data_IF_866564257718
#
_entry.id   IF_866564257718
#
_cell.length_a   1.000
_cell.length_b   1.000
_cell.length_c   1.000
_cell.angle_alpha   90.00
_cell.angle_beta   90.00
_cell.angle_gamma   90.00
#
_symmetry.space_group_name_H-M   'P 1'
#
loop_
_entity.id
_entity.type
_entity.pdbx_description
1 polymer ?
#
# COMPACT_ATOMS: atom_id res chain seq x y z
N UNK A 1 43.67 -6.22 14.28
CA UNK A 1 42.84 -6.69 14.78
C UNK A 1 41.84 -6.51 13.44
N UNK A 2 42.06 -6.31 12.48
CA UNK A 2 41.91 -5.79 11.16
C UNK A 2 41.30 -6.80 10.21
N UNK A 3 42.34 -8.26 10.42
CA UNK A 3 42.59 -9.66 9.62
C UNK A 3 40.58 -10.55 10.03
N UNK A 4 40.49 -9.89 10.95
CA UNK A 4 38.84 -10.80 11.08
C UNK A 4 37.85 -10.33 10.83
N UNK A 5 37.01 -10.63 9.85
CA UNK A 5 35.91 -9.52 9.64
C UNK A 5 34.75 -10.58 10.22
N UNK A 6 33.69 -9.52 10.75
CA UNK A 6 32.57 -10.25 11.24
C UNK A 6 31.48 -9.31 11.06
N UNK A 7 30.42 -9.95 10.40
CA UNK A 7 29.25 -9.01 10.08
C UNK A 7 27.88 -9.31 10.92
N UNK A 8 27.26 -8.56 11.36
CA UNK A 8 26.17 -8.52 11.99
C UNK A 8 24.33 -7.90 11.40
N UNK A 9 23.15 -8.01 11.78
CA UNK A 9 22.51 -7.93 11.29
C UNK A 9 22.25 -6.07 11.58
N UNK A 10 22.59 -6.16 13.12
CA UNK A 10 22.11 -4.56 13.63
C UNK A 10 23.14 -3.92 14.77
N UNK A 11 23.39 -2.41 14.33
CA UNK A 11 23.93 -2.17 15.19
C UNK A 11 23.96 -2.07 16.55
N UNK A 12 23.32 -2.34 17.41
CA UNK A 12 22.93 -3.05 18.45
C UNK A 12 23.88 -4.23 18.84
N UNK A 13 23.64 -5.11 17.80
CA UNK A 13 24.85 -6.69 17.99
C UNK A 13 26.15 -6.46 17.97
N UNK A 14 26.25 -5.36 16.82
CA UNK A 14 27.69 -4.74 16.70
C UNK A 14 28.10 -4.51 17.82
N UNK A 15 27.34 -3.26 18.50
CA UNK A 15 28.32 -3.20 19.67
C UNK A 15 28.57 -4.38 21.05
N UNK A 16 26.85 -4.85 20.76
CA UNK A 16 27.06 -6.20 22.19
C UNK A 16 28.71 -6.92 21.59
N UNK A 17 29.10 -7.08 20.68
CA UNK A 17 29.74 -8.19 20.45
C UNK A 17 31.13 -7.78 20.49
N UNK A 18 31.12 -6.57 19.87
CA UNK A 18 32.41 -6.04 20.15
C UNK A 18 33.04 -5.78 21.43
N UNK A 19 31.72 -5.56 22.51
CA UNK A 19 31.91 -5.63 24.08
C UNK A 19 32.21 -6.67 25.05
N UNK A 20 31.70 -8.07 24.08
CA UNK A 20 31.75 -8.88 24.80
C UNK A 20 33.29 -9.50 24.09
N UNK A 21 33.87 -9.41 23.07
CA UNK A 21 34.93 -9.70 22.74
C UNK A 21 36.17 -8.69 23.78
N UNK A 22 36.00 -7.61 23.38
CA UNK A 22 36.66 -6.63 24.69
C UNK A 22 36.83 -7.13 26.04
N UNK A 23 36.03 -7.43 27.13
CA UNK A 23 36.05 -8.32 27.85
C UNK A 23 36.86 -9.85 27.80
N UNK A 24 36.24 -10.45 26.88
CA UNK A 24 37.01 -11.60 26.15
C UNK A 24 38.41 -11.25 26.61
N UNK A 25 38.99 -10.09 25.78
CA UNK A 25 40.78 -9.73 25.64
C UNK A 25 41.01 -9.53 27.05
N UNK A 26 40.46 -8.89 27.89
CA UNK A 26 40.91 -8.22 29.19
C UNK A 26 40.85 -8.93 29.88
N UNK A 27 39.88 -10.75 30.23
CA UNK A 27 39.74 -11.09 30.94
C UNK A 27 40.96 -12.57 30.80
N UNK A 28 41.51 -12.67 29.12
CA UNK A 28 42.80 -12.92 29.08
C UNK A 28 43.95 -12.66 29.57
N UNK A 29 44.10 -11.26 29.69
CA UNK A 29 45.09 -10.03 30.29
C UNK A 29 45.34 -10.37 31.87
N UNK A 30 44.31 -10.66 31.99
CA UNK A 30 44.30 -10.57 34.17
C UNK A 30 44.35 -12.07 34.08
N UNK A 31 43.53 -13.09 33.52
CA UNK A 31 44.38 -14.41 33.75
C UNK A 31 46.10 -14.36 33.80
N UNK A 32 46.43 -13.93 32.34
CA UNK A 32 47.67 -14.10 32.69
C UNK A 32 48.61 -13.26 33.29
N UNK A 33 47.79 -12.53 34.07
CA UNK A 33 48.72 -11.25 35.36
C UNK A 33 48.38 -12.28 36.48
N UNK A 34 47.61 -13.26 36.40
CA UNK A 34 47.35 -13.92 38.29
C UNK A 34 46.59 -13.53 38.65
N UNK A 35 45.45 -12.76 37.84
CA UNK A 35 44.23 -11.70 38.66
C UNK A 35 42.87 -12.04 37.86
N UNK A 36 42.81 -12.64 36.57
CA UNK A 36 41.66 -12.84 35.94
C UNK A 36 40.42 -13.93 36.53
N UNK A 37 39.28 -13.93 35.97
CA UNK A 37 38.18 -14.74 36.31
C UNK A 37 38.81 -16.37 35.81
N UNK A 38 37.68 -17.15 36.81
CA UNK A 38 37.81 -18.07 37.26
C UNK A 38 37.23 -19.04 36.10
N UNK A 39 37.92 -18.90 35.09
CA UNK A 39 37.07 -19.67 33.63
C UNK A 39 37.96 -20.81 32.98
N UNK A 40 37.80 -22.26 32.86
CA UNK A 40 38.51 -22.71 33.06
C UNK A 40 38.49 -23.09 31.33
N UNK A 41 37.56 -22.85 30.35
CA UNK A 41 37.71 -22.57 28.92
C UNK A 41 39.10 -21.76 28.76
N UNK A 42 39.28 -20.35 29.12
CA UNK A 42 39.98 -19.03 29.05
C UNK A 42 41.44 -19.76 29.34
N UNK A 43 41.10 -20.76 30.38
CA UNK A 43 42.54 -21.04 31.22
C UNK A 43 42.97 -22.12 30.47
N UNK A 44 42.88 -22.81 29.79
CA UNK A 44 42.47 -23.86 28.70
C UNK A 44 43.29 -23.90 27.57
N UNK A 45 42.77 -22.39 27.02
CA UNK A 45 43.19 -21.72 25.82
C UNK A 45 44.21 -21.21 26.07
N UNK A 46 44.94 -20.29 26.87
CA UNK A 46 45.73 -19.66 27.29
C UNK A 46 47.05 -20.25 27.77
N UNK A 47 46.87 -21.65 28.07
CA UNK A 47 47.57 -22.73 28.49
C UNK A 47 48.34 -23.39 26.87
N UNK A 48 47.47 -23.67 26.26
CA UNK A 48 48.08 -23.88 24.86
C UNK A 48 48.53 -22.83 24.09
N UNK A 49 48.28 -21.50 24.15
CA UNK A 49 48.31 -20.43 23.81
C UNK A 49 50.26 -20.06 24.02
N UNK A 50 50.10 -20.53 25.50
CA UNK A 50 51.40 -19.71 26.01
C UNK A 50 52.52 -21.30 25.47
N UNK A 51 52.24 -22.43 24.96
CA UNK A 51 52.98 -23.72 24.68
C UNK A 51 53.67 -23.24 23.27
N UNK A 52 52.88 -22.48 22.28
CA UNK A 52 53.20 -21.82 21.20
C UNK A 52 54.32 -20.81 21.46
N UNK A 53 53.82 -19.36 21.85
CA UNK A 53 53.97 -18.01 22.23
C UNK A 53 54.53 -18.11 23.47
N UNK A 54 55.61 -16.95 23.44
CA UNK A 54 56.27 -17.02 25.32
C UNK A 54 55.42 -16.06 25.98
N UNK A 55 54.56 -16.44 27.03
CA UNK A 55 53.91 -15.58 28.12
C UNK A 55 53.58 -13.92 27.80
N UNK A 56 55.26 -13.80 27.72
CA UNK A 56 55.54 -12.03 27.62
C UNK A 56 54.78 -11.41 26.47
N UNK A 57 55.45 -12.50 25.61
CA UNK A 57 54.69 -12.14 24.04
C UNK A 57 53.26 -12.00 23.86
N UNK A 58 52.34 -12.83 24.67
CA UNK A 58 51.51 -13.20 24.52
C UNK A 58 50.40 -11.72 25.42
N UNK A 59 50.68 -11.50 26.12
CA UNK A 59 50.80 -10.40 27.21
C UNK A 59 50.96 -9.08 26.03
N UNK A 60 51.60 -9.14 25.34
CA UNK A 60 51.62 -7.48 24.88
C UNK A 60 50.77 -7.59 23.13
N UNK A 61 50.75 -8.78 22.62
CA UNK A 61 49.62 -8.85 21.97
C UNK A 61 48.45 -8.86 22.12
N UNK A 62 48.06 -9.36 23.19
CA UNK A 62 46.66 -9.13 24.00
C UNK A 62 46.65 -7.71 23.92
N UNK A 63 47.33 -7.04 24.79
CA UNK A 63 47.57 -5.78 24.85
C UNK A 63 46.91 -4.74 24.05
N UNK A 64 47.77 -5.28 22.48
CA UNK A 64 47.79 -4.46 21.17
C UNK A 64 46.42 -4.83 20.84
N UNK A 65 45.89 -6.21 21.14
CA UNK A 65 44.42 -5.74 19.75
C UNK A 65 43.50 -5.84 21.19
N UNK A 66 43.70 -5.46 22.75
CA UNK A 66 42.51 -4.31 23.13
C UNK A 66 42.70 -2.70 22.51
N UNK A 67 43.70 -2.43 22.59
CA UNK A 67 44.22 -0.85 22.35
C UNK A 67 43.38 -0.80 20.90
N UNK A 68 43.33 -2.01 20.03
CA UNK A 68 43.09 -1.46 19.21
C UNK A 68 41.80 -1.99 18.82
N UNK A 69 40.49 -2.28 19.71
CA UNK A 69 39.48 -3.34 19.54
C UNK A 69 38.81 -2.21 19.19
N UNK A 70 38.53 -0.46 18.66
CA UNK A 70 37.91 0.39 18.17
C UNK A 70 37.79 -0.20 16.51
N UNK A 71 38.72 -0.24 15.96
CA UNK A 71 39.96 -0.47 14.60
C UNK A 71 39.05 -1.86 14.16
N UNK A 72 38.58 -2.85 15.06
CA UNK A 72 38.17 -4.43 15.06
C UNK A 72 36.97 -4.35 13.33
N UNK A 73 37.47 -5.14 12.67
CA UNK A 73 36.49 -5.26 11.93
C UNK A 73 35.10 -5.81 11.85
N UNK A 74 34.64 -5.44 12.78
CA UNK A 74 32.88 -5.73 13.37
C UNK A 74 32.03 -4.80 12.94
N UNK A 75 31.04 -5.01 11.85
CA UNK A 75 30.05 -3.87 11.34
C UNK A 75 28.76 -4.64 11.40
N UNK A 76 28.12 -3.94 10.58
CA UNK A 76 26.62 -4.34 10.15
C UNK A 76 26.70 -5.35 8.98
N UNK A 77 25.83 -5.63 8.01
CA UNK A 77 26.20 -6.42 6.68
C UNK A 77 26.45 -4.77 6.07
N UNK A 78 25.21 -4.03 6.12
CA UNK A 78 25.05 -2.41 5.70
C UNK A 78 26.59 -1.78 5.73
N UNK A 79 27.11 -1.43 6.69
CA UNK A 79 27.93 -0.80 6.79
C UNK A 79 29.36 -1.94 6.26
N UNK A 80 29.63 -2.71 5.92
CA UNK A 80 30.15 -3.58 5.64
C UNK A 80 30.52 -3.13 4.19
N UNK A 81 29.30 -3.66 3.37
CA UNK A 81 28.97 -3.46 1.76
C UNK A 81 29.44 -1.97 1.31
N UNK A 82 28.65 -0.69 2.68
CA UNK A 82 29.29 0.38 2.17
C UNK A 82 30.60 0.69 2.19
N UNK A 83 31.42 0.02 3.07
CA UNK A 83 33.12 0.39 3.67
C UNK A 83 33.23 -0.10 1.92
N UNK A 84 33.03 -1.54 1.24
CA UNK A 84 33.96 -2.22 0.58
C UNK A 84 33.41 -1.10 -0.96
N UNK A 85 32.29 -0.39 -1.18
CA UNK A 85 31.88 0.50 -2.02
C UNK A 85 32.70 1.65 -2.18
N UNK A 86 33.22 1.76 -0.87
CA UNK A 86 34.04 3.31 -0.99
C UNK A 86 35.42 3.13 -0.95
N UNK A 87 35.94 2.04 -0.34
CA UNK A 87 37.23 1.12 -0.80
C UNK A 87 37.78 1.01 -2.10
N UNK A 88 36.52 0.48 -2.81
CA UNK A 88 36.80 0.29 -4.29
C UNK A 88 35.74 1.10 -5.04
N UNK A 89 35.58 2.18 -4.79
CA UNK A 89 35.01 3.24 -5.52
C UNK A 89 35.48 3.46 -7.31
N UNK A 90 36.48 3.71 -7.59
CA UNK A 90 37.41 3.90 -8.77
C UNK A 90 36.19 2.20 -9.89
N UNK A 91 36.71 0.74 -8.88
CA UNK A 91 36.15 -0.77 -9.58
C UNK A 91 34.42 -0.78 -9.72
N UNK A 92 33.95 0.29 -8.89
CA UNK A 92 32.36 -0.10 -8.55
C UNK A 92 31.49 0.93 -9.48
N UNK A 93 32.33 1.64 -9.82
CA UNK A 93 32.18 3.09 -10.47
C UNK A 93 31.18 3.74 -9.68
N UNK A 94 31.17 3.65 -8.66
CA UNK A 94 29.93 4.81 -7.45
C UNK A 94 30.80 5.90 -7.46
N UNK A 95 29.38 6.68 -7.32
CA UNK A 95 29.98 8.46 -6.89
C UNK A 95 30.39 8.46 -5.59
N UNK A 96 31.32 8.98 -5.57
CA UNK A 96 32.71 9.31 -4.24
C UNK A 96 31.59 9.52 -3.20
N UNK A 97 30.87 10.63 -3.38
CA UNK A 97 29.85 10.77 -2.52
C UNK A 97 28.42 9.73 -2.40
N UNK A 98 28.10 9.05 -1.70
CA UNK A 98 26.94 8.32 -1.72
C UNK A 98 26.61 8.45 -0.67
N UNK A 99 25.27 8.84 -0.48
CA UNK A 99 24.10 8.60 1.02
C UNK A 99 23.35 7.70 1.22
N UNK A 100 23.57 7.23 2.08
CA UNK A 100 22.74 6.06 2.67
C UNK A 100 21.11 6.14 3.26
N UNK A 101 20.17 5.95 2.45
CA UNK A 101 19.12 5.59 2.88
C UNK A 101 18.64 4.89 3.41
N UNK A 102 18.33 5.13 5.05
CA UNK A 102 17.92 4.14 5.92
C UNK A 102 16.64 3.84 5.88
N UNK A 103 15.75 4.95 5.17
CA UNK A 103 14.13 4.41 4.69
C UNK A 103 14.27 5.12 3.48
N UNK A 104 12.98 4.54 2.46
CA UNK A 104 12.81 4.88 1.40
C UNK A 104 11.28 5.57 1.66
N UNK A 105 10.71 5.57 3.16
CA UNK A 105 8.97 5.97 3.00
C UNK A 105 8.93 7.41 2.55
N UNK A 106 10.08 8.09 3.11
CA UNK A 106 9.74 9.40 2.42
C UNK A 106 9.78 9.94 1.03
N UNK A 107 10.31 9.22 0.29
CA UNK A 107 10.72 9.06 -1.02
C UNK A 107 9.36 8.89 -1.47
N UNK A 108 9.15 7.18 -1.28
CA UNK A 108 7.90 6.97 -1.67
C UNK A 108 6.73 7.84 -1.50
N UNK A 109 6.69 8.59 -0.34
CA UNK A 109 5.41 9.61 -0.26
C UNK A 109 5.55 10.88 -1.12
N UNK A 110 6.34 11.23 -1.68
CA UNK A 110 7.22 12.10 -2.37
C UNK A 110 6.43 12.06 -3.55
N UNK A 111 6.75 10.89 -4.08
CA UNK A 111 6.39 9.97 -5.26
C UNK A 111 4.92 10.27 -5.69
N UNK A 112 4.40 9.65 -4.50
CA UNK A 112 3.03 9.36 -4.16
C UNK A 112 2.28 10.92 -4.85
N UNK A 113 2.22 11.67 -4.05
CA UNK A 113 2.33 13.02 -4.22
C UNK A 113 2.45 13.44 -5.39
N UNK A 114 3.39 13.90 -5.74
CA UNK A 114 3.92 13.92 -7.36
C UNK A 114 2.60 13.40 -8.59
N UNK A 115 2.64 11.92 -8.14
CA UNK A 115 2.06 11.26 -9.05
C UNK A 115 0.29 11.37 -9.06
N UNK A 116 0.39 11.87 -7.64
CA UNK A 116 -1.60 12.21 -7.37
C UNK A 116 -1.49 13.99 -7.80
N UNK A 117 -0.61 14.72 -7.90
CA UNK A 117 -0.60 15.93 -8.77
C UNK A 117 -0.76 15.99 -10.31
N UNK A 118 -0.30 15.21 -10.75
CA UNK A 118 -0.06 15.27 -11.64
C UNK A 118 -1.40 14.07 -12.84
N UNK A 119 -2.08 13.18 -11.80
CA UNK A 119 -2.53 12.42 -12.38
C UNK A 119 -4.29 12.69 -12.20
N UNK A 120 -4.38 13.25 -11.40
CA UNK A 120 -5.70 13.70 -10.74
C UNK A 120 -5.80 15.72 -10.56
N UNK A 121 -5.19 15.68 -10.76
CA UNK A 121 -5.31 17.40 -10.79
C UNK A 121 -5.91 18.19 -12.17
N UNK A 122 -5.25 17.87 -13.21
CA UNK A 122 -5.88 18.10 -14.22
C UNK A 122 -7.14 16.68 -15.10
N UNK A 123 -7.57 16.30 -13.83
CA UNK A 123 -8.67 15.22 -14.03
C UNK A 123 -10.05 15.70 -14.08
N UNK A 124 -11.28 15.35 -14.91
CA UNK A 124 -12.42 15.88 -14.47
C UNK A 124 -13.23 15.63 -13.11
N UNK A 125 -14.31 16.94 -12.97
CA UNK A 125 -14.98 16.59 -11.66
C UNK A 125 -15.42 14.88 -11.24
N UNK A 126 -15.75 14.42 -12.48
CA UNK A 126 -16.16 12.88 -12.16
C UNK A 126 -15.63 12.14 -12.19
N UNK A 127 -14.30 11.80 -12.81
CA UNK A 127 -13.10 11.25 -12.44
C UNK A 127 -12.23 11.30 -11.01
N UNK A 128 -12.46 13.02 -10.63
CA UNK A 128 -12.10 12.97 -9.38
C UNK A 128 -13.26 12.66 -8.24
N UNK A 129 -13.97 12.54 -8.72
CA UNK A 129 -15.33 12.25 -7.40
C UNK A 129 -14.87 11.24 -7.10
N UNK A 130 -14.70 10.37 -8.37
CA UNK A 130 -14.93 8.53 -8.22
C UNK A 130 -13.34 8.11 -7.04
N UNK A 131 -11.94 9.03 -7.47
CA UNK A 131 -10.99 8.92 -6.97
C UNK A 131 -11.23 9.36 -5.54
N UNK A 132 -11.95 10.37 -5.54
CA UNK A 132 -12.10 11.04 -3.84
C UNK A 132 -13.46 9.76 -2.89
N UNK A 133 -13.54 9.24 -3.71
CA UNK A 133 -14.65 8.09 -3.31
C UNK A 133 -14.30 6.73 -2.55
N UNK A 134 -12.80 6.69 -2.90
CA UNK A 134 -11.58 5.53 -3.02
C UNK A 134 -10.73 5.63 -2.07
N UNK A 135 -9.95 6.77 -2.36
CA UNK A 135 -8.76 7.12 -1.78
C UNK A 135 -9.44 8.86 -1.49
N UNK A 136 -9.07 8.86 -0.36
CA UNK A 136 -9.42 10.54 0.00
C UNK A 136 -7.74 11.12 0.34
N UNK A 137 -7.10 11.05 0.07
CA UNK A 137 -5.32 11.73 -0.39
C UNK A 137 -4.53 10.89 -0.68
N UNK A 138 -3.36 10.97 -1.00
CA UNK A 138 -2.16 10.27 -1.68
C UNK A 138 -1.80 9.58 -0.61
N UNK A 139 -1.86 9.90 0.80
CA UNK A 139 -1.30 8.89 1.81
C UNK A 139 -2.48 7.73 1.80
N UNK A 140 -3.39 7.55 1.40
CA UNK A 140 -4.26 6.47 1.15
C UNK A 140 -3.81 5.94 0.07
N UNK A 141 -4.18 6.30 -0.81
CA UNK A 141 -3.39 5.91 -2.16
C UNK A 141 -1.96 4.98 -1.96
N UNK A 142 -0.98 5.26 -1.21
CA UNK A 142 0.24 5.07 -0.66
C UNK A 142 -0.62 3.48 0.12
N UNK A 143 -1.07 3.97 1.24
CA UNK A 143 -1.43 2.69 1.70
C UNK A 143 -1.98 1.45 1.17
N UNK A 144 -3.11 1.54 0.10
CA UNK A 144 -3.36 0.89 -0.58
C UNK A 144 -2.56 0.01 -1.64
N UNK A 145 -1.53 0.85 -2.36
CA UNK A 145 -0.88 0.37 -2.93
C UNK A 145 1.03 -0.23 -2.57
N UNK A 146 1.01 0.30 -1.41
CA UNK A 146 2.22 -0.09 -0.84
C UNK A 146 2.60 -1.09 -1.10
N UNK A 147 2.27 -2.18 -0.67
CA UNK A 147 2.55 -3.36 -0.79
C UNK A 147 2.74 -4.27 -1.83
N UNK A 148 2.59 -3.27 -2.80
CA UNK A 148 2.59 -4.14 -4.40
C UNK A 148 3.69 -3.09 -5.11
N UNK A 149 3.78 -2.08 -3.94
CA UNK A 149 5.23 -1.30 -5.42
C UNK A 149 6.40 -2.23 -5.97
N UNK A 150 6.65 -3.12 -4.48
CA UNK A 150 8.10 -3.82 -4.93
C UNK A 150 8.31 -4.97 -5.91
N UNK A 151 6.55 -5.20 -6.39
CA UNK A 151 6.63 -6.36 -6.83
C UNK A 151 7.10 -6.26 -8.55
N UNK A 152 7.72 -7.16 -9.28
CA UNK A 152 7.63 -7.02 -10.74
C UNK A 152 6.91 -7.52 -11.29
N UNK A 153 6.40 -8.64 -10.84
CA UNK A 153 5.01 -9.14 -11.51
C UNK A 153 3.47 -8.97 -11.13
N UNK A 154 3.44 -7.55 -11.32
CA UNK A 154 2.09 -6.81 -11.43
C UNK A 154 1.23 -7.20 -12.37
N UNK A 155 0.23 -8.20 -12.92
CA UNK A 155 -0.47 -7.89 -13.86
C UNK A 155 -1.45 -7.53 -13.44
N UNK A 156 -2.22 -6.69 -13.90
CA UNK A 156 -4.11 -6.24 -13.97
C UNK A 156 -4.70 -7.13 -14.75
N UNK A 157 -6.02 -8.19 -14.00
CA UNK A 157 -6.62 -8.96 -14.34
C UNK A 157 -7.70 -8.05 -14.38
N UNK A 158 -8.66 -8.20 -15.73
CA UNK A 158 -8.60 -7.73 -16.64
C UNK A 158 -7.54 -6.83 -17.08
N UNK A 159 -6.94 -7.06 -17.98
CA UNK A 159 -6.01 -6.18 -18.64
C UNK A 159 -6.79 -5.16 -19.71
N UNK A 160 -6.71 -3.85 -18.90
CA UNK A 160 -7.49 -2.87 -19.12
C UNK A 160 -6.49 -2.27 -20.39
N UNK A 161 -7.16 -2.09 -21.59
CA UNK A 161 -6.48 -1.09 -22.72
C UNK A 161 -7.25 0.44 -22.86
N UNK A 162 -6.37 0.99 -23.16
CA UNK A 162 -7.16 2.54 -23.04
C UNK A 162 -8.35 2.24 -24.41
N UNK A 163 -7.88 1.79 -25.32
CA UNK A 163 -9.19 1.70 -26.44
C UNK A 163 -9.95 0.85 -25.83
N UNK A 164 -10.50 -0.17 -24.65
CA UNK A 164 -11.38 -0.53 -24.03
C UNK A 164 -12.27 0.70 -23.56
N UNK A 165 -11.13 1.18 -22.56
CA UNK A 165 -12.07 2.36 -21.22
C UNK A 165 -12.45 3.06 -22.33
N UNK A 166 -12.36 3.72 -23.48
CA UNK A 166 -13.02 4.76 -24.54
C UNK A 166 -14.07 4.23 -24.85
N UNK A 167 -13.59 3.25 -25.48
CA UNK A 167 -15.27 2.61 -25.93
C UNK A 167 -16.24 2.55 -25.00
N UNK A 168 -16.34 2.07 -23.45
CA UNK A 168 -17.02 1.81 -22.44
C UNK A 168 -17.38 3.20 -22.51
N UNK A 169 -16.76 4.22 -22.06
CA UNK A 169 -17.02 5.42 -22.05
C UNK A 169 -18.04 6.19 -22.67
N UNK A 170 -17.34 5.99 -23.98
CA UNK A 170 -18.83 6.56 -25.17
C UNK A 170 -19.76 5.62 -25.11
N UNK A 171 -19.94 4.55 -24.67
CA UNK A 171 -20.78 3.60 -24.55
C UNK A 171 -21.88 4.37 -23.58
N UNK A 172 -21.17 4.11 -21.93
CA UNK A 172 -21.70 4.82 -21.34
C UNK A 172 -22.67 6.61 -21.07
N UNK A 173 -22.14 7.10 -22.09
CA UNK A 173 -22.64 8.51 -22.53
C UNK A 173 -23.21 8.74 -23.42
N UNK A 174 -23.29 7.42 -24.35
CA UNK A 174 -24.48 7.14 -25.25
C UNK A 174 -25.65 6.46 -24.25
N UNK A 175 -25.55 5.61 -23.45
CA UNK A 175 -26.86 4.94 -22.73
C UNK A 175 -27.25 6.44 -22.38
N UNK A 176 -26.47 6.97 -21.44
CA UNK A 176 -27.01 8.04 -20.58
C UNK A 176 -27.85 9.22 -20.74
N UNK A 177 -27.41 9.55 -21.86
CA UNK A 177 -28.65 10.57 -23.27
C UNK A 177 -29.46 9.49 -23.36
N UNK A 178 -29.82 8.37 -24.00
CA UNK A 178 -30.84 7.48 -24.19
C UNK A 178 -31.63 8.05 -22.59
N UNK A 179 -30.91 7.40 -21.37
CA UNK A 179 -31.51 7.01 -20.42
C UNK A 179 -32.68 9.06 -19.74
N UNK A 180 -31.44 9.94 -20.02
CA UNK A 180 -32.09 11.42 -20.31
C UNK A 180 -33.45 11.62 -20.93
N UNK A 181 -33.73 11.08 -22.26
CA UNK A 181 -34.68 11.28 -23.12
C UNK A 181 -35.75 10.54 -22.50
N UNK A 182 -35.42 9.34 -21.97
CA UNK A 182 -36.62 8.20 -21.52
C UNK A 182 -37.13 8.50 -20.42
N UNK A 183 -36.20 9.28 -19.92
CA UNK A 183 -36.64 9.83 -18.04
C UNK A 183 -37.71 11.04 -18.72
N UNK A 184 -37.43 12.18 -19.34
CA UNK A 184 -38.11 13.29 -19.33
C UNK A 184 -39.62 12.62 -20.07
N UNK A 185 -39.41 11.70 -20.49
CA UNK A 185 -40.86 11.30 -21.38
C UNK A 185 -41.88 10.60 -20.51
N UNK A 186 -40.87 9.98 -19.94
CA UNK A 186 -41.95 8.39 -18.51
C UNK A 186 -41.49 9.00 -16.96
N UNK A 187 -41.24 10.51 -16.79
CA UNK A 187 -40.90 10.36 -15.41
C UNK A 187 -42.46 10.27 -14.49
N UNK A 188 -43.29 10.73 -15.06
CA UNK A 188 -44.36 10.84 -14.31
C UNK A 188 -44.99 9.51 -14.37
N UNK A 189 -44.68 8.78 -15.53
CA UNK A 189 -45.27 7.25 -15.33
C UNK A 189 -44.45 6.60 -14.42
N UNK A 190 -43.46 6.42 -14.34
CA UNK A 190 -42.47 5.86 -13.40
C UNK A 190 -43.12 6.13 -12.02
N UNK A 191 -43.53 7.34 -12.02
CA UNK A 191 -43.23 8.04 -10.40
C UNK A 191 -44.66 7.44 -10.03
N UNK A 192 -45.90 7.56 -10.68
CA UNK A 192 -47.35 6.91 -10.54
C UNK A 192 -46.90 5.18 -10.66
N UNK A 193 -46.10 4.56 -11.08
CA UNK A 193 -46.61 3.24 -10.93
C UNK A 193 -45.51 3.14 -9.83
N UNK A 194 -44.18 3.92 -9.57
CA UNK A 194 -43.65 3.32 -7.91
C UNK A 194 -44.59 3.97 -7.12
N UNK A 195 -45.48 4.89 -6.76
CA UNK A 195 -46.22 5.66 -6.12
C UNK A 195 -47.82 4.85 -5.38
N UNK A 196 -47.91 4.01 -6.70
CA UNK A 196 -49.24 3.22 -6.35
C UNK A 196 -49.58 1.93 -6.81
N UNK A 197 -48.55 1.44 -7.00
CA UNK A 197 -47.91 -0.26 -6.63
C UNK A 197 -48.14 -0.94 -5.54
N UNK A 198 -49.16 -1.30 -5.30
CA UNK A 198 -49.41 -2.00 -3.66
C UNK A 198 -48.79 -2.94 -3.53
N UNK A 199 -47.46 -3.66 -4.32
CA UNK A 199 -47.06 -4.65 -3.84
C UNK A 199 -45.22 -4.84 -3.71
N UNK A 200 -45.11 -3.13 -3.69
CA UNK A 200 -44.19 -2.81 -3.65
C UNK A 200 -44.42 -2.63 -1.78
N UNK A 201 -42.74 -2.92 -1.19
CA UNK A 201 -42.52 -2.46 0.61
C UNK A 201 -42.88 -1.42 0.35
N UNK A 202 -43.66 -0.77 1.65
CA UNK A 202 -43.89 0.70 1.79
C UNK A 202 -42.85 1.26 3.21
N UNK A 203 -42.23 0.60 3.44
CA UNK A 203 -40.99 0.36 4.60
C UNK A 203 -40.39 2.17 4.17
N UNK A 204 -40.11 3.07 5.23
CA UNK A 204 -39.44 4.40 4.84
C UNK A 204 -38.09 4.64 4.96
N UNK A 205 -37.85 3.28 5.38
CA UNK A 205 -36.20 2.93 5.39
C UNK A 205 -35.59 1.99 4.33
N UNK A 206 -36.49 0.86 3.99
CA UNK A 206 -35.77 0.13 3.22
C UNK A 206 -36.34 -0.42 1.79
N UNK A 207 -37.77 0.34 2.03
CA UNK A 207 -38.65 0.19 1.02
C UNK A 207 -39.11 1.54 0.00
N UNK A 208 -40.30 1.62 -0.74
CA UNK A 208 -40.71 2.48 -1.09
C UNK A 208 -41.98 3.28 -0.61
N UNK A 209 -41.35 3.69 0.61
CA UNK A 209 -41.76 4.54 1.44
C UNK A 209 -41.83 6.21 0.93
N UNK A 210 -43.24 6.65 0.98
CA UNK A 210 -43.08 7.94 -0.07
C UNK A 210 -42.43 8.91 0.28
N UNK A 211 -41.74 9.21 1.38
CA UNK A 211 -40.70 10.42 1.28
C UNK A 211 -39.30 9.81 1.37
N UNK A 212 -39.07 8.68 0.96
CA UNK A 212 -38.16 8.33 0.23
C UNK A 212 -38.26 8.09 -1.23
N UNK A 213 -39.07 7.57 -1.52
CA UNK A 213 -39.28 7.83 -2.78
C UNK A 213 -39.55 8.73 -3.72
N UNK A 214 -39.61 10.06 -3.18
CA UNK A 214 -40.11 11.46 -3.99
C UNK A 214 -38.78 11.91 -3.51
N UNK A 215 -38.03 12.06 -2.52
CA UNK A 215 -36.52 12.37 -2.55
C UNK A 215 -35.46 11.65 -3.85
N UNK A 216 -35.65 10.04 -3.69
CA UNK A 216 -35.23 9.20 -5.04
C UNK A 216 -34.97 10.10 -6.05
N UNK A 217 -36.09 10.52 -6.49
CA UNK A 217 -37.19 10.83 -7.72
C UNK A 217 -36.45 12.23 -8.11
N UNK A 218 -36.42 13.21 -6.83
CA UNK A 218 -35.58 14.47 -7.09
C UNK A 218 -34.40 13.90 -7.53
N UNK A 219 -33.57 13.37 -6.59
CA UNK A 219 -31.83 12.73 -7.17
C UNK A 219 -32.11 12.47 -8.33
N UNK A 220 -32.93 12.13 -8.54
CA UNK A 220 -32.71 11.09 -10.33
C UNK A 220 -33.44 12.13 -11.01
N UNK A 221 -34.06 13.31 -10.83
CA UNK A 221 -34.18 14.31 -11.84
C UNK A 221 -32.61 14.91 -11.83
N UNK A 222 -31.86 15.24 -10.56
CA UNK A 222 -30.99 15.94 -10.86
C UNK A 222 -29.58 15.44 -11.34
N UNK A 223 -29.83 13.93 -11.00
CA UNK A 223 -28.28 12.85 -11.51
C UNK A 223 -28.43 12.95 -13.37
N UNK A 224 -30.19 13.31 -13.64
CA UNK A 224 -30.08 12.91 -14.94
C UNK A 224 -29.88 14.50 -16.12
N UNK A 225 -30.29 15.54 -14.87
CA UNK A 225 -29.83 16.97 -15.28
C UNK A 225 -28.00 17.01 -15.96
N UNK A 226 -27.58 16.53 -15.16
CA UNK A 226 -25.84 16.70 -15.37
C UNK A 226 -26.07 16.48 -17.15
N UNK A 227 -24.55 17.59 -17.07
CA UNK A 227 -24.68 17.65 -18.90
C UNK A 227 -23.13 16.39 -19.15
N UNK A 228 -22.38 15.87 -17.71
CA UNK A 228 -21.35 14.54 -18.21
C UNK A 228 -21.84 13.39 -17.79
N UNK A 229 -21.60 12.63 -18.12
CA UNK A 229 -21.50 11.06 -17.43
C UNK A 229 -21.01 11.19 -16.11
N UNK A 230 -22.28 10.84 -14.55
CA UNK A 230 -21.39 10.60 -13.21
C UNK A 230 -21.17 9.60 -13.39
N UNK A 231 -19.44 8.99 -12.64
CA UNK A 231 -19.70 8.10 -12.23
C UNK A 231 -19.39 7.73 -11.21
N UNK A 232 -20.32 8.15 -10.17
CA UNK A 232 -21.31 7.65 -9.22
C UNK A 232 -22.16 7.39 -8.92
N UNK A 233 -23.16 7.00 -8.20
CA UNK A 233 -24.32 6.57 -8.76
C UNK A 233 -24.75 6.56 -6.90
N UNK A 234 -25.83 7.49 -6.69
CA UNK A 234 -26.77 7.80 -5.57
C UNK A 234 -26.81 6.80 -4.71
N UNK A 235 -26.95 6.18 -3.62
CA UNK A 235 -27.49 5.06 -3.16
C UNK A 235 -28.90 4.49 -3.18
N UNK A 236 -29.45 5.86 -2.85
CA UNK A 236 -30.81 6.56 -3.18
C UNK A 236 -31.18 5.84 -4.82
N UNK A 237 -30.46 5.95 -5.62
CA UNK A 237 -30.74 5.65 -6.88
C UNK A 237 -31.13 4.35 -7.18
N UNK A 238 -30.54 3.40 -6.21
CA UNK A 238 -30.29 1.90 -6.16
C UNK A 238 -32.36 1.85 -6.72
N UNK A 239 -33.31 2.46 -6.18
CA UNK A 239 -34.51 1.95 -5.97
C UNK A 239 -34.98 2.59 -7.43
N UNK A 240 -34.28 2.64 -8.76
CA UNK A 240 -34.80 2.53 -10.07
C UNK A 240 -33.98 1.02 -10.47
N UNK A 241 -32.89 0.22 -9.75
CA UNK A 241 -32.44 -0.54 -10.63
C UNK A 241 -33.57 -2.08 -9.92
N UNK A 242 -33.53 -2.68 -11.63
CA UNK A 242 -34.37 -4.13 -11.27
C UNK A 242 -34.14 -5.12 -10.05
N UNK A 243 -32.85 -4.87 -9.47
CA UNK A 243 -32.33 -5.83 -8.58
C UNK A 243 -33.60 -5.28 -7.09
N UNK A 244 -33.67 -4.08 -7.03
CA UNK A 244 -34.02 -3.48 -5.91
C UNK A 244 -35.60 -3.22 -5.73
N UNK A 245 -36.07 -3.16 -7.02
CA UNK A 245 -37.45 -3.91 -7.35
C UNK A 245 -38.05 -4.78 -6.71
N UNK A 246 -37.54 -6.04 -7.78
CA UNK A 246 -37.52 -7.06 -7.79
C UNK A 246 -37.96 -7.55 -6.01
N UNK A 247 -36.52 -7.57 -5.21
CA UNK A 247 -36.13 -7.94 -3.61
C UNK A 247 -37.68 -7.09 -2.97
N UNK A 248 -37.95 -6.04 -3.20
CA UNK A 248 -38.90 -5.60 -2.52
C UNK A 248 -40.28 -5.68 -3.06
N UNK A 249 -40.72 -6.42 -3.67
CA UNK A 249 -41.78 -7.13 -3.87
C UNK A 249 -42.20 -8.35 -3.28
N UNK A 250 -43.48 -7.80 -2.43
CA UNK A 250 -44.52 -8.70 -1.48
C UNK A 250 -44.60 -10.30 -1.60
N UNK A 251 -44.80 -10.52 -2.78
CA UNK A 251 -44.78 -12.09 -3.51
C UNK A 251 -44.17 -12.10 -4.70
N UNK A 252 -43.32 -13.52 -4.92
CA UNK A 252 -42.19 -13.78 -6.00
C UNK A 252 -42.41 -13.77 -7.64
N UNK A 253 -43.95 -13.66 -7.73
CA UNK A 253 -44.13 -13.91 -9.32
C UNK A 253 -44.83 -13.12 -9.64
N UNK A 254 -44.49 -12.13 -10.63
CA UNK A 254 -44.28 -11.32 -11.71
C UNK A 254 -43.80 -9.75 -12.33
N UNK A 255 -42.56 -10.02 -13.54
CA UNK A 255 -42.27 -8.98 -13.55
C UNK A 255 -42.49 -7.50 -13.92
N UNK A 256 -42.46 -6.71 -13.62
CA UNK A 256 -43.35 -5.47 -13.20
C UNK A 256 -42.81 -5.49 -14.90
N UNK A 257 -43.86 -4.39 -15.77
CA UNK A 257 -43.28 -4.18 -16.97
C UNK A 257 -42.44 -3.50 -17.33
N UNK A 258 -40.92 -3.68 -18.11
CA UNK A 258 -39.52 -2.94 -17.45
C UNK A 258 -39.65 -2.00 -18.24
N UNK A 259 -39.93 -0.71 -17.92
CA UNK A 259 -39.75 0.62 -18.63
C UNK A 259 -38.61 0.21 -18.77
N UNK A 260 -38.26 0.36 -20.10
CA UNK A 260 -37.01 0.15 -20.96
C UNK A 260 -35.79 1.54 -20.33
N UNK A 261 -35.95 2.52 -19.79
CA UNK A 261 -35.79 3.57 -18.48
C UNK A 261 -35.10 2.27 -17.73
N UNK A 262 -35.19 1.45 -17.00
CA UNK A 262 -34.90 0.78 -15.70
C UNK A 262 -34.14 -0.58 -16.23
N UNK A 263 -34.18 -1.01 -17.23
CA UNK A 263 -33.32 -1.91 -17.94
C UNK A 263 -31.78 -1.05 -18.57
N UNK A 264 -32.17 0.13 -18.94
CA UNK A 264 -31.13 0.88 -19.04
C UNK A 264 -30.30 1.37 -18.14
N UNK A 265 -31.12 1.88 -17.48
CA UNK A 265 -30.54 2.47 -15.99
C UNK A 265 -29.50 1.40 -15.40
N UNK A 266 -30.25 -0.39 -15.41
CA UNK A 266 -29.11 -0.93 -14.74
C UNK A 266 -28.07 -1.27 -15.65
N UNK A 267 -27.75 -1.80 -16.96
CA UNK A 267 -27.04 -1.65 -17.43
C UNK A 267 -25.73 -0.81 -17.43
N UNK A 268 -26.27 0.55 -17.03
CA UNK A 268 -25.41 1.76 -16.65
C UNK A 268 -24.46 1.36 -15.25
N UNK A 269 -25.89 0.72 -14.19
CA UNK A 269 -25.26 1.15 -12.72
C UNK A 269 -24.83 -0.21 -12.55
N UNK A 270 -24.16 -1.32 -13.47
CA UNK A 270 -23.14 -1.82 -13.09
C UNK A 270 -21.79 -1.23 -13.31
N UNK A 271 -21.04 -1.65 -11.65
CA UNK A 271 -20.12 -1.31 -11.80
C UNK A 271 -19.16 -1.64 -13.15
N UNK A 272 -18.04 -0.99 -13.51
CA UNK A 272 -16.78 -1.90 -14.49
C UNK A 272 -15.94 -2.10 -13.15
N UNK A 273 -16.62 -3.55 -13.10
CA UNK A 273 -15.73 -4.57 -12.13
C UNK A 273 -14.20 -5.01 -13.13
N UNK A 274 -13.62 -4.23 -12.36
CA UNK A 274 -11.74 -4.86 -12.73
C UNK A 274 -12.29 -6.30 -11.98
#
# INVERSE_FOLDING_TARGET
MDEILVVTFTKAATEELRGRIRQRIRDALDVLEGQGPDDSLLQELLTKAIEIIPRDRAVILLGDALTRMDEAAIYTIHGFCQRMLQDHAFESGAPFAMEFLETEQLLRKRIMEDFWRQRFYPASEEETAWVASLWQAPEALLAGLGGHLGRQDLECIPAISEEEVSHQAEAAATLFTQVQEQWQEQREDVAELLRENKRLSRDKSKGYGLPRLEAALELLDEFLAAQTVPWLLAAELELFTNSKIHSSLKKINRILPIILFLASLRSFSRPITA
#
